data_IF_604521480945
#
_entry.id   IF_604521480945
#
_cell.length_a   1.000
_cell.length_b   1.000
_cell.length_c   1.000
_cell.angle_alpha   90.00
_cell.angle_beta   90.00
_cell.angle_gamma   90.00
#
_symmetry.space_group_name_H-M   'P 1'
#
loop_
_entity.id
_entity.type
_entity.pdbx_description
1 polymer ?
#
# COMPACT_ATOMS: atom_id res chain seq x y z
N UNK A 1 -4.51 -5.95 1.00
CA UNK A 1 -5.38 -6.20 1.88
C UNK A 1 -4.95 -7.30 3.17
N UNK A 2 -5.59 -8.54 2.42
CA UNK A 2 -5.51 -9.96 3.45
C UNK A 2 -3.98 -9.97 3.76
N UNK A 3 -2.45 -9.68 2.95
CA UNK A 3 -1.06 -9.84 3.49
C UNK A 3 -0.98 -8.78 4.42
N UNK A 4 -1.40 -7.39 4.48
CA UNK A 4 -1.08 -6.40 5.21
C UNK A 4 -1.45 -6.92 6.67
N UNK A 5 -3.20 -7.25 6.60
CA UNK A 5 -3.58 -8.33 7.94
C UNK A 5 -2.92 -9.15 8.40
N UNK A 6 -2.08 -10.27 7.92
CA UNK A 6 -1.46 -11.39 8.22
C UNK A 6 -0.52 -10.98 8.44
N UNK A 7 0.52 -10.01 8.34
CA UNK A 7 1.40 -9.40 8.68
C UNK A 7 1.13 -8.73 10.10
N UNK A 8 -0.12 -7.96 10.10
CA UNK A 8 0.13 -7.45 11.56
C UNK A 8 -0.36 -8.18 12.42
N UNK A 9 -1.54 -9.31 12.49
CA UNK A 9 -1.59 -9.98 13.23
C UNK A 9 -0.78 -10.88 13.77
N UNK A 10 -0.17 -11.71 12.54
CA UNK A 10 1.63 -12.59 13.02
C UNK A 10 2.22 -11.77 13.50
N UNK A 11 2.48 -10.51 13.39
CA UNK A 11 3.59 -9.98 14.57
C UNK A 11 3.05 -9.80 16.02
N UNK A 12 1.86 -9.26 15.99
CA UNK A 12 0.81 -9.59 17.47
C UNK A 12 0.91 -10.43 18.23
N UNK A 13 0.75 -11.88 17.54
CA UNK A 13 0.81 -13.31 18.34
C UNK A 13 2.07 -13.51 18.69
N UNK A 14 3.17 -13.32 17.82
CA UNK A 14 4.78 -13.04 17.87
C UNK A 14 4.93 -12.81 19.13
N UNK A 15 4.69 -11.41 19.63
CA UNK A 15 5.06 -10.49 20.74
C UNK A 15 4.37 -10.89 21.83
N UNK A 16 3.55 -11.68 21.92
CA UNK A 16 2.90 -11.98 23.42
C UNK A 16 3.96 -13.13 23.91
N UNK A 17 5.07 -13.66 23.22
CA UNK A 17 5.98 -14.36 23.80
C UNK A 17 7.57 -14.14 23.30
N UNK A 18 7.72 -13.27 22.73
CA UNK A 18 9.17 -13.22 21.79
C UNK A 18 8.96 -11.14 21.97
N UNK A 19 10.45 -10.60 21.94
CA UNK A 19 10.70 -9.22 21.58
C UNK A 19 9.85 -8.83 20.38
N UNK A 20 9.20 -7.78 20.22
CA UNK A 20 8.72 -7.44 19.00
C UNK A 20 9.50 -7.04 17.66
N UNK A 21 9.59 -8.38 17.04
CA UNK A 21 9.89 -7.83 15.33
C UNK A 21 10.28 -6.43 15.08
N UNK A 22 9.38 -5.62 15.15
CA UNK A 22 8.72 -4.45 14.88
C UNK A 22 10.27 -3.42 14.64
N UNK A 23 10.37 -3.45 16.32
CA UNK A 23 11.36 -2.69 16.67
C UNK A 23 12.77 -3.31 17.19
N UNK A 24 12.56 -4.41 16.65
CA UNK A 24 14.12 -5.14 16.95
C UNK A 24 14.61 -5.39 15.49
N UNK A 25 13.68 -6.06 14.18
CA UNK A 25 14.74 -5.70 13.23
C UNK A 25 14.31 -5.32 12.16
N UNK A 26 15.19 -4.40 11.68
CA UNK A 26 15.51 -3.01 10.96
C UNK A 26 14.61 -3.67 9.55
N UNK A 27 15.02 -4.62 8.59
CA UNK A 27 14.42 -4.97 7.65
C UNK A 27 12.84 -5.22 7.94
N UNK A 28 12.66 -6.11 9.07
CA UNK A 28 11.06 -6.46 9.04
C UNK A 28 9.67 -5.20 9.19
N UNK A 29 10.47 -3.68 9.92
CA UNK A 29 10.21 -2.39 9.70
C UNK A 29 9.77 -2.18 8.27
N UNK A 30 10.67 -2.02 7.78
CA UNK A 30 10.92 -1.05 6.62
C UNK A 30 10.09 -2.16 5.23
N UNK A 31 9.72 -3.27 5.36
CA UNK A 31 8.89 -4.20 4.63
C UNK A 31 7.61 -4.11 5.02
N UNK A 32 7.26 -3.85 6.51
CA UNK A 32 6.34 -3.81 6.96
C UNK A 32 5.44 -2.53 6.08
N UNK A 33 5.96 -1.72 6.44
CA UNK A 33 5.49 -0.11 6.23
C UNK A 33 5.02 0.14 5.26
N UNK A 34 5.98 -0.57 3.80
CA UNK A 34 6.04 -0.83 2.30
C UNK A 34 5.02 -1.23 2.11
N UNK A 35 4.65 -2.74 2.43
CA UNK A 35 3.36 -3.67 2.10
C UNK A 35 2.24 -2.81 2.65
N UNK A 36 2.07 -2.04 3.71
CA UNK A 36 1.05 -1.62 4.22
C UNK A 36 0.84 -0.09 3.12
N UNK A 37 1.79 0.58 3.00
CA UNK A 37 1.51 1.54 1.92
C UNK A 37 1.03 1.59 0.44
N UNK A 38 1.63 0.43 -0.04
CA UNK A 38 1.15 -0.14 -1.29
C UNK A 38 -0.37 -0.79 -1.68
N UNK A 39 -0.51 -1.34 -0.36
CA UNK A 39 -1.74 -2.40 -0.09
C UNK A 39 -2.75 -1.19 -0.22
N UNK A 40 -2.85 -0.34 0.91
CA UNK A 40 -3.45 0.88 1.14
C UNK A 40 -4.03 1.90 -0.41
N UNK A 41 -3.06 2.13 -1.02
CA UNK A 41 -3.21 2.88 -2.31
C UNK A 41 -3.58 1.65 -3.24
N UNK A 42 -3.01 0.57 -3.44
CA UNK A 42 -3.93 -0.03 -4.71
C UNK A 42 -5.28 -0.22 -4.17
N UNK A 43 -6.00 -0.93 -2.82
CA UNK A 43 -7.28 -0.50 -2.62
C UNK A 43 -8.10 0.64 -3.20
N UNK A 44 -7.88 1.84 -2.75
CA UNK A 44 -8.23 3.11 -3.37
C UNK A 44 -8.64 3.20 -4.82
N UNK A 45 -7.45 2.50 -5.27
CA UNK A 45 -7.70 2.89 -6.90
C UNK A 45 -8.37 1.52 -7.36
N UNK A 46 -8.21 0.38 -6.75
CA UNK A 46 -8.91 -1.00 -7.37
C UNK A 46 -10.82 -0.68 -6.82
N UNK A 47 -11.06 0.14 -5.79
CA UNK A 47 -12.17 0.68 -5.54
C UNK A 47 -12.62 1.35 -6.82
N UNK A 48 -12.23 2.51 -7.15
CA UNK A 48 -12.36 3.59 -8.39
C UNK A 48 -12.73 3.01 -9.38
N UNK A 49 -11.60 2.06 -9.53
CA UNK A 49 -11.98 1.21 -10.66
C UNK A 49 -13.38 0.48 -11.06
N UNK A 50 -13.52 -0.17 -10.03
CA UNK A 50 -14.29 -1.23 -10.04
C UNK A 50 -15.50 -0.43 -10.46
N UNK A 51 -15.93 0.84 -9.34
CA UNK A 51 -17.09 1.64 -9.47
C UNK A 51 -17.00 2.70 -11.24
N UNK A 52 -16.33 2.55 -11.71
CA UNK A 52 -16.33 3.26 -12.89
C UNK A 52 -16.68 1.95 -13.88
N UNK A 53 -16.36 0.81 -13.70
CA UNK A 53 -17.00 -0.28 -14.56
C UNK A 53 -18.19 -0.37 -14.20
N UNK A 54 -18.96 -0.56 -12.57
CA UNK A 54 -20.31 -0.33 -13.03
C UNK A 54 -21.05 0.61 -13.43
N UNK A 55 -20.48 2.17 -13.29
CA UNK A 55 -21.33 3.41 -14.31
C UNK A 55 -21.04 2.95 -15.81
N UNK A 56 -20.04 2.46 -16.46
CA UNK A 56 -19.62 2.44 -17.77
C UNK A 56 -20.89 1.50 -17.80
N UNK A 57 -21.56 0.18 -17.38
CA UNK A 57 -22.25 -0.96 -17.98
C UNK A 57 -23.34 -0.37 -17.03
N UNK A 58 -24.05 0.87 -16.83
CA UNK A 58 -25.38 1.25 -16.51
C UNK A 58 -25.93 2.32 -17.32
N UNK A 59 -24.70 2.89 -17.78
CA UNK A 59 -24.78 3.85 -18.64
C UNK A 59 -25.22 3.52 -20.34
N UNK A 60 -26.17 4.16 -21.20
CA UNK A 60 -26.82 4.38 -22.51
C UNK A 60 -25.69 4.59 -23.36
N UNK A 61 -24.82 4.95 -22.94
CA UNK A 61 -23.67 5.33 -24.28
C UNK A 61 -22.66 3.75 -24.74
N UNK A 62 -23.52 3.70 -26.21
CA UNK A 62 -22.77 2.45 -26.77
C UNK A 62 -21.37 2.34 -26.69
N UNK A 63 -20.54 3.35 -26.96
CA UNK A 63 -19.13 3.86 -26.80
C UNK A 63 -18.31 3.44 -25.37
N UNK A 64 -19.34 3.66 -24.66
CA UNK A 64 -18.98 3.25 -22.83
C UNK A 64 -18.70 2.07 -22.51
N UNK A 65 -20.20 1.12 -23.38
CA UNK A 65 -20.28 -0.04 -22.52
C UNK A 65 -19.69 -1.23 -23.87
N UNK A 66 -18.64 -0.51 -24.60
CA UNK A 66 -17.93 -1.69 -25.39
C UNK A 66 -16.27 -1.42 -24.81
N UNK A 67 -16.17 -0.55 -23.96
CA UNK A 67 -14.98 -0.51 -23.27
C UNK A 67 -14.69 -1.18 -21.78
N UNK A 68 -16.06 -1.98 -21.55
CA UNK A 68 -16.60 -2.68 -20.00
C UNK A 68 -16.26 -4.23 -21.11
N UNK A 69 -14.67 -4.47 -21.32
CA UNK A 69 -14.35 -5.68 -21.89
C UNK A 69 -13.20 -6.34 -20.42
N UNK A 70 -13.57 -7.29 -20.24
CA UNK A 70 -12.69 -8.40 -19.23
C UNK A 70 -11.44 -7.72 -19.65
N UNK A 71 -10.58 -8.00 -20.51
CA UNK A 71 -9.44 -7.94 -21.02
C UNK A 71 -9.26 -6.62 -20.97
N UNK A 72 -10.00 -5.44 -21.33
CA UNK A 72 -9.44 -3.57 -20.76
C UNK A 72 -9.80 -3.92 -19.08
N UNK A 73 -9.61 -4.28 -18.11
CA UNK A 73 -10.04 -4.38 -16.94
C UNK A 73 -8.89 -4.58 -16.56
N UNK A 74 -8.78 -6.32 -17.33
CA UNK A 74 -7.51 -6.93 -16.79
C UNK A 74 -6.26 -6.09 -16.41
N UNK A 75 -6.00 -5.33 -17.97
CA UNK A 75 -5.03 -4.03 -18.05
C UNK A 75 -4.72 -3.09 -17.31
N UNK A 76 -5.83 -2.73 -17.35
CA UNK A 76 -6.23 -1.57 -16.37
C UNK A 76 -5.51 -1.64 -14.82
N UNK A 77 -5.95 -2.86 -14.32
CA UNK A 77 -5.67 -3.26 -12.89
C UNK A 77 -4.25 -3.73 -12.92
N UNK A 78 -3.51 -4.21 -13.98
CA UNK A 78 -1.75 -4.39 -14.24
C UNK A 78 -1.31 -3.24 -14.10
N UNK A 79 -1.61 -2.54 -15.18
CA UNK A 79 -1.20 -1.46 -15.09
C UNK A 79 -1.41 0.17 -13.87
N UNK A 80 -2.34 -0.43 -13.35
CA UNK A 80 -2.47 0.65 -12.02
C UNK A 80 -1.54 -0.40 -10.58
N UNK A 81 -1.72 -1.89 -10.61
CA UNK A 81 -0.36 -2.48 -9.35
C UNK A 81 1.12 -2.10 -9.86
N UNK A 82 1.40 -1.76 -11.28
CA UNK A 82 2.51 -1.83 -12.01
C UNK A 82 2.92 -0.56 -10.78
N UNK A 83 2.20 0.76 -11.74
CA UNK A 83 2.04 2.19 -11.48
C UNK A 83 2.65 2.21 -9.64
N UNK A 84 1.74 1.61 -9.22
CA UNK A 84 1.54 2.02 -7.56
C UNK A 84 2.33 0.96 -6.92
N UNK A 85 3.50 0.49 -7.03
CA UNK A 85 4.54 -0.16 -6.62
C UNK A 85 5.54 0.46 -6.64
N UNK A 86 6.23 1.83 -7.73
CA UNK A 86 6.94 2.47 -7.51
C UNK A 86 7.19 3.15 -6.26
N UNK A 87 5.97 4.48 -5.89
CA UNK A 87 6.05 5.66 -5.27
C UNK A 87 6.48 5.13 -3.76
N UNK A 88 6.31 3.87 -3.44
CA UNK A 88 6.37 3.37 -1.75
C UNK A 88 7.60 2.73 -1.89
N UNK A 89 8.50 3.01 -3.12
CA UNK A 89 9.96 2.31 -2.84
C UNK A 89 10.99 3.06 -1.57
N UNK A 90 10.56 4.22 -1.81
CA UNK A 90 11.12 6.04 -1.17
C UNK A 90 11.41 4.71 0.41
N UNK A 91 10.42 4.69 0.87
CA UNK A 91 9.92 4.23 2.48
C UNK A 91 10.80 2.91 2.78
N UNK A 92 11.52 2.17 1.93
CA UNK A 92 12.46 1.25 1.78
C UNK A 92 13.98 1.71 2.34
N UNK A 93 14.13 3.40 1.49
CA UNK A 93 15.55 3.55 1.98
C UNK A 93 15.25 4.50 3.14
N UNK A 94 14.61 5.73 3.37
CA UNK A 94 14.20 6.71 4.86
C UNK A 94 13.70 5.91 5.78
N UNK A 95 13.09 4.87 6.05
CA UNK A 95 12.75 4.23 7.23
C UNK A 95 13.67 3.27 8.04
N UNK A 96 14.22 4.19 9.01
CA UNK A 96 15.13 3.96 10.11
C UNK A 96 14.61 3.69 11.80
N UNK A 97 14.91 2.69 12.54
CA UNK A 97 14.45 1.73 13.78
C UNK A 97 15.38 3.30 15.26
N UNK A 98 14.51 3.70 15.41
CA UNK A 98 14.92 5.16 16.37
C UNK A 98 15.17 4.15 17.48
N UNK A 99 16.46 4.18 18.33
CA UNK A 99 16.74 2.82 19.10
C UNK A 99 16.35 3.82 20.43
N UNK A 100 15.97 5.53 20.72
CA UNK A 100 15.75 5.89 21.45
C UNK A 100 14.18 6.13 21.91
N UNK A 101 13.41 5.79 21.00
CA UNK A 101 11.88 5.29 21.59
C UNK A 101 11.59 3.77 20.76
N UNK A 102 12.30 3.15 20.34
CA UNK A 102 12.22 1.91 19.81
C UNK A 102 10.72 2.10 18.56
N UNK A 103 10.83 3.40 18.23
CA UNK A 103 9.28 3.21 16.97
C UNK A 103 10.56 3.42 15.48
N UNK A 104 9.47 2.46 14.82
CA UNK A 104 10.25 2.82 13.34
C UNK A 104 9.42 3.98 12.40
N UNK A 105 10.63 4.68 12.59
CA UNK A 105 9.89 6.02 12.21
C UNK A 105 10.92 6.51 11.25
N UNK A 106 10.29 8.02 10.24
CA UNK A 106 10.87 8.31 9.32
C UNK A 106 12.43 9.24 9.56
N UNK A 107 13.40 8.85 9.53
CA UNK A 107 14.81 9.51 9.87
C UNK A 107 14.94 10.70 9.09
N UNK A 108 14.86 11.93 10.06
CA UNK A 108 15.41 13.28 10.18
C UNK A 108 14.85 13.70 8.68
N UNK A 109 14.90 12.93 7.96
CA UNK A 109 14.35 14.09 6.94
C UNK A 109 12.66 14.72 6.19
N UNK A 110 12.66 15.86 6.51
CA UNK A 110 11.43 16.43 6.64
C UNK A 110 10.71 16.23 4.98
N UNK A 111 11.57 16.23 4.15
CA UNK A 111 10.84 15.93 2.50
C UNK A 111 10.44 14.47 2.83
N UNK A 112 10.85 13.55 3.28
CA UNK A 112 10.09 12.30 3.13
C UNK A 112 8.94 12.02 3.97
N UNK A 113 8.89 12.45 5.62
CA UNK A 113 7.26 13.11 5.88
C UNK A 113 6.67 13.48 5.17
N UNK A 114 6.88 14.54 4.31
CA UNK A 114 6.04 15.10 3.48
C UNK A 114 5.59 14.07 2.27
N UNK A 115 6.23 13.82 1.90
CA UNK A 115 5.83 12.67 0.75
C UNK A 115 4.74 11.66 1.36
N UNK A 116 5.32 11.23 2.34
CA UNK A 116 4.64 10.10 3.30
C UNK A 116 2.87 10.62 3.74
N UNK A 117 3.13 12.00 4.30
CA UNK A 117 1.58 12.40 4.82
C UNK A 117 0.77 12.51 3.45
N UNK A 118 1.44 13.05 2.12
CA UNK A 118 0.41 13.17 0.60
C UNK A 118 -0.28 11.43 0.52
N UNK A 119 0.65 10.41 0.43
CA UNK A 119 0.28 9.40 0.48
C UNK A 119 -0.43 8.57 1.82
N UNK A 120 -1.11 9.09 2.64
CA UNK A 120 -1.77 8.70 3.78
C UNK A 120 -2.74 8.79 4.12
N UNK A 121 -3.47 10.28 3.74
CA UNK A 121 -4.56 10.83 3.96
C UNK A 121 -4.91 10.75 2.22
#
# INVERSE_FOLDING_TARGET
MIASLCLDCGSLVFTLNNPDPNITIRAFCKIRIYIMQSTFMMSRWMITIACLDRYALSSRNARVRRFVQVKVAQRAVTVVVGVWLIPPIHTLVFYEIRDAVSVCTIAYNHSAALYHSIYTY
#
